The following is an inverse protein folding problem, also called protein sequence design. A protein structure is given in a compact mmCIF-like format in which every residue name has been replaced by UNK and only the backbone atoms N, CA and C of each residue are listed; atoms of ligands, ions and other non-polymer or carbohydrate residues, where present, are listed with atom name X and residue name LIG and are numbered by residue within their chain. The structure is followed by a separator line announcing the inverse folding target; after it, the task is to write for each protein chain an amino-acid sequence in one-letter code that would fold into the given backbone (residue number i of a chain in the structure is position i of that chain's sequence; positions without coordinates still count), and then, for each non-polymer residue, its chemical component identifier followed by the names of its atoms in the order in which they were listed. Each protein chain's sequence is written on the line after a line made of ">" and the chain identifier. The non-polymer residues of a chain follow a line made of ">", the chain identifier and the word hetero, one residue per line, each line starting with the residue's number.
data_IF_242930443455
#
_entry.id   IF_242930443455
#
_cell.length_a   1.000
_cell.length_b   1.000
_cell.length_c   1.000
_cell.angle_alpha   90.00
_cell.angle_beta   90.00
_cell.angle_gamma   90.00
#
_symmetry.space_group_name_H-M   'P 1'
#
loop_
_entity.id
_entity.type
_entity.pdbx_description
1 polymer ?
#
# COMPACT_ATOMS: atom_id res chain seq x y z
N UNK A 1 -34.30 1.98 27.35
CA UNK A 1 -33.49 2.85 26.50
C UNK A 1 -32.36 2.39 25.93
N UNK A 2 -33.30 1.32 25.16
CA UNK A 2 -31.86 0.67 24.13
C UNK A 2 -32.01 1.36 22.89
N UNK A 3 -30.45 1.90 22.13
CA UNK A 3 -29.75 2.48 21.52
C UNK A 3 -29.27 1.51 20.88
N UNK A 4 -29.40 0.80 20.23
CA UNK A 4 -28.60 -0.38 19.22
C UNK A 4 -27.70 0.40 18.37
N UNK A 5 -26.44 0.68 17.89
CA UNK A 5 -25.77 1.27 17.51
C UNK A 5 -25.47 1.15 16.00
N UNK A 6 -25.89 2.60 15.57
CA UNK A 6 -25.76 1.64 14.27
C UNK A 6 -24.17 2.26 12.97
N UNK A 7 -24.27 0.85 12.69
CA UNK A 7 -23.37 1.38 11.39
C UNK A 7 -21.91 0.63 11.72
N UNK A 8 -21.67 -1.05 11.47
CA UNK A 8 -20.33 -1.60 11.06
C UNK A 8 -20.23 -1.56 9.87
N UNK A 9 -19.63 -0.03 9.04
CA UNK A 9 -18.99 0.04 7.85
C UNK A 9 -18.03 -0.78 8.02
N UNK A 10 -17.74 -2.41 7.83
CA UNK A 10 -16.45 -2.32 7.29
C UNK A 10 -16.14 -1.76 6.42
N UNK A 11 -15.56 -1.01 6.14
CA UNK A 11 -14.42 -0.15 4.94
C UNK A 11 -13.72 -0.62 5.14
N UNK A 12 -13.44 -2.00 4.23
CA UNK A 12 -12.18 -2.47 3.46
C UNK A 12 -11.56 -1.59 2.40
N UNK A 13 -10.87 -0.05 3.08
CA UNK A 13 -10.34 1.02 2.29
C UNK A 13 -9.08 0.51 2.14
N UNK A 14 -8.55 -0.16 1.40
CA UNK A 14 -6.94 -0.31 0.54
C UNK A 14 -6.55 1.28 0.93
N UNK A 15 -5.65 1.27 1.45
CA UNK A 15 -4.88 2.57 1.82
C UNK A 15 -3.11 2.80 1.01
N UNK A 16 -3.19 3.86 -0.16
CA UNK A 16 -2.25 4.08 -0.57
C UNK A 16 -1.15 3.94 0.31
N UNK A 17 0.17 3.44 -0.07
CA UNK A 17 1.58 3.88 0.87
C UNK A 17 2.41 3.99 -0.29
N UNK A 18 3.85 3.85 0.41
CA UNK A 18 5.23 3.70 -0.16
C UNK A 18 5.94 2.97 1.36
N UNK A 19 6.55 2.57 0.70
CA UNK A 19 7.97 1.64 1.22
C UNK A 19 9.09 2.67 1.42
N UNK A 20 9.48 2.83 3.04
CA UNK A 20 10.48 4.15 3.18
C UNK A 20 10.28 5.29 2.40
N UNK A 21 9.31 5.64 2.21
CA UNK A 21 8.90 7.37 1.29
C UNK A 21 9.87 7.17 -0.35
N UNK A 22 9.52 5.28 -0.39
CA UNK A 22 9.84 4.95 -1.91
C UNK A 22 8.97 3.83 -2.55
N UNK A 23 9.26 3.74 -3.73
CA UNK A 23 8.69 2.54 -4.36
C UNK A 23 6.55 2.98 -3.87
N UNK A 24 5.48 2.02 -4.30
CA UNK A 24 4.77 2.37 -4.22
C UNK A 24 3.64 0.73 -3.52
N UNK A 25 2.81 0.85 -2.77
CA UNK A 25 2.00 -0.55 -2.82
C UNK A 25 0.54 0.11 -2.16
N UNK A 26 -0.06 -0.65 -1.79
CA UNK A 26 -1.57 -0.97 -0.83
C UNK A 26 -1.47 -1.68 0.52
N UNK A 27 -1.38 -0.83 1.73
CA UNK A 27 -1.83 -1.38 2.91
C UNK A 27 -3.31 -2.07 3.16
N UNK A 28 -3.33 -3.58 3.02
CA UNK A 28 -4.93 -3.98 3.30
C UNK A 28 -5.29 -4.67 4.55
N UNK A 29 -6.55 -5.09 4.71
CA UNK A 29 -6.62 -6.04 5.80
C UNK A 29 -5.94 -7.17 5.82
N UNK A 30 -5.38 -7.50 4.66
CA UNK A 30 -4.90 -9.46 4.67
C UNK A 30 -3.24 -8.97 4.42
N UNK A 31 -3.11 -7.48 4.35
CA UNK A 31 -1.40 -7.28 4.35
C UNK A 31 -0.59 -6.11 3.71
N UNK A 32 0.19 -6.38 3.08
CA UNK A 32 1.19 -5.72 2.42
C UNK A 32 1.37 -5.92 0.77
N UNK A 33 0.72 -4.90 -0.67
CA UNK A 33 0.84 -5.35 -1.75
C UNK A 33 2.11 -4.41 -1.69
N UNK A 34 3.19 -5.11 -2.75
CA UNK A 34 4.00 -4.52 -3.19
C UNK A 34 3.93 -4.21 -4.72
N UNK A 35 3.71 -3.02 -5.15
CA UNK A 35 3.44 -2.74 -6.68
C UNK A 35 5.08 -2.41 -7.53
N UNK A 36 5.87 -1.31 -6.26
CA UNK A 36 6.91 -0.81 -6.97
C UNK A 36 8.23 -0.92 -5.65
N UNK A 37 9.34 -1.85 -5.87
CA UNK A 37 9.80 -2.17 -5.21
C UNK A 37 10.96 -0.73 -4.91
N UNK A 38 10.92 -0.38 -3.34
CA UNK A 38 11.93 1.05 -2.89
C UNK A 38 13.58 1.14 -3.01
N UNK A 39 13.87 -0.38 -3.22
CA UNK A 39 15.71 -0.79 -3.29
C UNK A 39 15.80 -0.82 -4.78
N UNK A 40 14.90 -1.34 -5.95
CA UNK A 40 15.54 -1.63 -7.12
C UNK A 40 14.88 -0.62 -8.25
N UNK A 41 13.49 -0.01 -8.09
CA UNK A 41 12.69 0.28 -8.71
C UNK A 41 12.00 -0.16 -9.87
N UNK A 42 11.91 -1.39 -9.69
CA UNK A 42 11.05 -2.30 -10.46
C UNK A 42 9.89 -2.65 -9.83
N UNK A 43 8.81 -2.58 -10.88
CA UNK A 43 7.65 -3.00 -10.79
C UNK A 43 7.34 -4.41 -10.46
N UNK A 44 6.33 -4.48 -9.52
CA UNK A 44 5.89 -6.19 -9.43
C UNK A 44 4.53 -6.58 -10.66
N UNK A 45 4.81 -7.67 -11.17
CA UNK A 45 3.37 -8.15 -11.75
C UNK A 45 2.04 -8.47 -10.79
N UNK A 46 0.90 -8.35 -11.36
CA UNK A 46 0.00 -8.36 -10.24
C UNK A 46 0.22 -9.69 -9.07
N UNK A 47 0.10 -10.70 -9.38
CA UNK A 47 0.51 -12.02 -8.46
C UNK A 47 1.68 -11.85 -8.02
N UNK A 48 2.89 -11.31 -8.10
CA UNK A 48 4.05 -10.84 -7.10
C UNK A 48 3.92 -9.17 -6.28
N UNK A 49 3.10 -8.34 -6.59
CA UNK A 49 2.51 -7.54 -5.85
C UNK A 49 1.75 -7.63 -4.51
N UNK A 50 0.83 -8.59 -5.01
CA UNK A 50 -0.39 -9.45 -3.79
C UNK A 50 0.86 -10.63 -3.32
N UNK A 51 1.47 -10.90 -3.29
CA UNK A 51 2.77 -11.95 -2.68
C UNK A 51 3.28 -11.15 -1.82
N UNK A 52 3.54 -9.40 -1.71
CA UNK A 52 4.27 -9.13 -0.98
C UNK A 52 5.91 -9.35 -0.79
N UNK A 53 6.30 -9.29 -2.38
CA UNK A 53 7.71 -9.55 -2.51
C UNK A 53 8.19 -9.08 -3.36
N UNK A 54 9.43 -8.68 -3.77
CA UNK A 54 9.36 -7.79 -5.12
C UNK A 54 10.37 -8.96 -5.63
N UNK A 55 9.62 -9.46 -6.71
CA UNK A 55 9.96 -10.63 -8.11
C UNK A 55 11.97 -10.63 -8.54
N UNK A 56 12.68 -9.56 -8.21
CA UNK A 56 13.45 -8.70 -9.06
C UNK A 56 14.58 -8.90 -7.97
N UNK A 57 14.45 -8.25 -6.96
CA UNK A 57 15.44 -8.25 -5.47
C UNK A 57 15.05 -9.36 -4.27
N UNK A 58 14.28 -9.70 -4.35
CA UNK A 58 13.71 -10.60 -3.12
C UNK A 58 13.76 -9.89 -2.43
N UNK A 59 13.70 -8.19 -2.02
CA UNK A 59 13.06 -7.37 -0.91
C UNK A 59 11.23 -7.92 -0.54
N UNK A 60 11.24 -7.85 1.11
CA UNK A 60 10.09 -8.21 1.76
C UNK A 60 9.81 -7.09 2.54
N UNK A 61 8.77 -6.50 2.41
CA UNK A 61 8.50 -5.21 3.29
C UNK A 61 7.67 -5.39 4.45
N UNK A 62 8.02 -4.82 5.71
CA UNK A 62 7.59 -5.09 6.81
C UNK A 62 6.86 -3.72 6.64
N UNK A 63 5.67 -3.71 8.00
CA UNK A 63 4.68 -2.33 8.64
C UNK A 63 5.83 -1.64 8.76
N UNK A 64 7.02 -1.51 9.53
CA UNK A 64 8.13 -0.60 9.52
C UNK A 64 8.30 0.14 8.53
N UNK A 65 8.94 -0.29 7.29
CA UNK A 65 8.71 0.28 6.20
C UNK A 65 7.43 0.97 5.61
N UNK A 66 6.65 1.21 5.88
CA UNK A 66 5.16 2.03 5.53
C UNK A 66 5.27 2.91 6.14
N UNK A 67 4.92 3.94 4.99
CA UNK A 67 4.69 5.39 4.81
C UNK A 67 3.67 6.27 4.06
N UNK A 68 2.47 6.85 4.57
CA UNK A 68 1.49 6.97 3.68
C UNK A 68 2.03 7.71 2.57
N UNK A 69 1.02 7.92 1.67
CA UNK A 69 1.67 8.52 0.60
C UNK A 69 1.53 10.37 0.66
N UNK A 70 2.37 11.27 0.35
CA UNK A 70 1.77 12.86 0.57
C UNK A 70 1.00 13.18 -0.17
N UNK A 71 0.31 14.38 0.57
CA UNK A 71 -0.98 15.02 -0.63
C UNK A 71 -0.24 15.72 -1.48
N UNK A 72 0.77 16.12 -1.06
CA UNK A 72 1.20 16.90 -2.06
C UNK A 72 1.55 16.25 -3.66
N UNK A 73 2.01 14.72 -3.39
CA UNK A 73 2.26 13.89 -4.95
C UNK A 73 1.14 13.52 -5.73
N UNK A 74 0.03 14.44 -5.30
CA UNK A 74 -1.45 13.85 -6.20
C UNK A 74 -1.72 15.13 -7.26
N UNK A 75 -0.87 16.16 -6.98
CA UNK A 75 -0.93 17.74 -7.96
C UNK A 75 -0.27 17.22 -9.36
N UNK A 76 0.33 16.67 -10.05
CA UNK A 76 1.26 16.47 -11.32
C UNK A 76 0.24 15.87 -12.36
N UNK A 77 -0.87 15.83 -12.38
CA UNK A 77 -2.02 14.59 -13.13
C UNK A 77 -2.69 15.89 -14.12
N UNK A 78 -1.86 17.58 -14.07
CA UNK A 78 -3.09 18.33 -14.80
C UNK A 78 -1.74 19.36 -15.54
N UNK A 79 -1.39 18.94 -16.82
CA UNK A 79 -0.16 19.27 -17.80
C UNK A 79 -0.80 19.19 -18.85
#
# INVERSE_FOLDING_TARGET
>A
MTRDNPGSRTISQDAEITFRGRGRGLLREAGLRLDVCPLCSQANTPRMAEAGRCAWCAYVPSLDDVEPVRAEDSSHAAG
#
